data_IF_711127928799
#
_entry.id   IF_711127928799
#
_cell.length_a   1.000
_cell.length_b   1.000
_cell.length_c   1.000
_cell.angle_alpha   90.00
_cell.angle_beta   90.00
_cell.angle_gamma   90.00
#
_symmetry.space_group_name_H-M   'P 1'
#
loop_
_entity.id
_entity.type
_entity.pdbx_description
1 polymer ?
#
# COMPACT_ATOMS: atom_id res chain seq x y z
N UNK A 1 2.41 6.14 18.68
CA UNK A 1 1.42 5.10 19.01
C UNK A 1 2.21 3.92 18.39
N UNK A 2 2.04 3.24 19.26
CA UNK A 2 1.44 1.56 18.68
C UNK A 2 0.54 1.51 18.43
N UNK A 3 0.67 0.95 16.96
CA UNK A 3 -1.02 0.85 16.50
C UNK A 3 -1.33 -0.28 16.67
N UNK A 4 -2.75 -0.09 16.87
CA UNK A 4 -3.75 -1.04 17.74
C UNK A 4 -3.50 -2.09 16.52
N UNK A 5 -3.04 -3.57 16.28
CA UNK A 5 -3.15 -4.57 15.19
C UNK A 5 -4.59 -4.99 15.21
N UNK A 6 -4.85 -5.21 14.33
CA UNK A 6 -6.01 -6.06 14.40
C UNK A 6 -6.04 -7.39 14.28
N UNK A 7 -6.28 -8.21 15.33
CA UNK A 7 -6.36 -9.56 15.37
C UNK A 7 -6.98 -10.20 14.38
N UNK A 8 -8.43 -9.85 13.91
CA UNK A 8 -9.30 -10.50 13.54
C UNK A 8 -9.95 -9.88 11.64
N UNK A 9 -10.02 -10.51 10.70
CA UNK A 9 -10.26 -10.17 10.00
C UNK A 9 -11.51 -9.40 9.71
N UNK A 10 -12.71 -10.10 10.45
CA UNK A 10 -13.84 -10.00 10.15
C UNK A 10 -14.54 -8.46 10.96
N UNK A 11 -13.75 -8.02 11.77
CA UNK A 11 -13.86 -6.80 12.67
C UNK A 11 -13.80 -5.91 11.82
N UNK A 12 -12.89 -5.66 10.19
CA UNK A 12 -12.44 -4.90 9.66
C UNK A 12 -13.30 -4.88 8.37
N UNK A 13 -14.27 -5.94 8.17
CA UNK A 13 -15.19 -5.96 7.09
C UNK A 13 -16.64 -5.48 7.66
N UNK A 14 -16.90 -5.12 9.09
CA UNK A 14 -17.69 -4.55 9.47
C UNK A 14 -17.35 -2.93 9.98
N UNK A 15 -16.42 -2.56 10.05
CA UNK A 15 -15.99 -1.16 10.31
C UNK A 15 -15.90 -0.56 9.23
N UNK A 16 -15.49 -1.22 8.10
CA UNK A 16 -14.84 -0.59 6.92
C UNK A 16 -15.78 -1.56 5.70
N UNK A 17 -17.01 -1.28 5.37
CA UNK A 17 -17.53 -1.48 3.98
C UNK A 17 -16.88 -0.94 2.84
N UNK A 18 -17.12 -1.60 2.18
CA UNK A 18 -16.56 -1.81 0.66
C UNK A 18 -14.83 -1.57 0.23
N UNK A 19 -14.55 -2.77 1.17
CA UNK A 19 -13.23 -2.73 0.68
C UNK A 19 -12.83 -4.02 -0.20
N UNK A 20 -12.01 -3.11 -1.34
CA UNK A 20 -11.93 -3.58 -2.73
C UNK A 20 -10.17 -4.24 -2.44
N UNK A 21 -10.43 -5.57 -3.39
CA UNK A 21 -9.05 -6.36 -2.73
C UNK A 21 -8.60 -6.79 -4.38
N UNK A 22 -7.22 -6.08 -4.52
CA UNK A 22 -6.76 -6.31 -5.71
C UNK A 22 -5.15 -6.94 -5.96
N UNK A 23 -4.88 -7.82 -6.91
CA UNK A 23 -3.76 -9.14 -6.40
C UNK A 23 -2.89 -8.19 -7.47
N UNK A 24 -1.66 -7.84 -6.70
CA UNK A 24 -0.37 -7.09 -7.72
C UNK A 24 0.16 -7.90 -8.33
N UNK A 25 0.83 -9.44 -8.25
CA UNK A 25 1.79 -9.72 -8.53
C UNK A 25 1.52 -11.63 -7.69
N UNK A 26 1.75 -12.44 -8.42
CA UNK A 26 1.62 -13.76 -8.14
C UNK A 26 3.05 -14.42 -8.71
N UNK A 27 3.93 -14.50 -8.05
CA UNK A 27 5.46 -15.39 -8.57
C UNK A 27 5.44 -16.62 -7.80
N UNK A 28 5.92 -17.48 -8.83
CA UNK A 28 6.07 -19.03 -8.92
C UNK A 28 7.42 -19.37 -7.97
N UNK A 29 7.75 -19.69 -6.76
CA UNK A 29 8.84 -19.82 -5.57
C UNK A 29 8.71 -21.38 -5.11
N UNK A 30 9.86 -21.57 -5.76
CA UNK A 30 10.63 -22.97 -5.62
C UNK A 30 11.38 -23.12 -4.51
N UNK A 31 11.29 -24.58 -3.98
CA UNK A 31 12.50 -24.66 -3.03
C UNK A 31 13.29 -26.23 -2.86
N UNK A 32 13.90 -26.10 -3.36
CA UNK A 32 14.98 -27.20 -3.90
C UNK A 32 15.43 -28.34 -2.72
N UNK A 33 14.49 -29.52 -2.22
CA UNK A 33 14.80 -30.94 -1.15
C UNK A 33 15.97 -31.65 -1.96
N UNK A 34 16.27 -32.70 -1.32
CA UNK A 34 16.92 -34.26 -1.43
C UNK A 34 15.79 -35.09 -2.35
N UNK A 35 14.43 -34.67 -2.03
CA UNK A 35 13.55 -35.25 -2.75
C UNK A 35 12.95 -35.16 -3.87
N UNK A 36 13.32 -33.75 -4.36
CA UNK A 36 13.37 -33.02 -5.21
C UNK A 36 12.56 -31.64 -5.14
N UNK A 37 12.38 -31.00 -6.19
CA UNK A 37 11.57 -30.09 -6.37
C UNK A 37 10.10 -29.38 -5.59
N UNK A 38 9.98 -28.29 -4.56
CA UNK A 38 8.94 -28.23 -4.17
C UNK A 38 8.45 -26.75 -4.25
N UNK A 39 7.24 -26.62 -5.13
CA UNK A 39 6.92 -25.42 -6.16
C UNK A 39 5.75 -25.10 -4.87
N UNK A 40 5.84 -23.69 -4.75
CA UNK A 40 4.60 -22.99 -4.21
C UNK A 40 4.56 -21.48 -4.79
N UNK A 41 3.30 -20.84 -4.64
CA UNK A 41 3.08 -19.38 -5.15
C UNK A 41 2.81 -19.04 -4.09
N UNK A 42 3.26 -17.42 -4.50
CA UNK A 42 3.32 -16.43 -3.54
C UNK A 42 2.52 -14.99 -4.68
N UNK A 43 1.43 -14.82 -3.59
CA UNK A 43 0.53 -13.85 -3.86
C UNK A 43 0.84 -12.58 -3.13
N UNK A 44 0.70 -11.10 -3.37
CA UNK A 44 1.00 -9.97 -2.95
C UNK A 44 -0.45 -9.32 -3.93
N UNK A 45 -1.25 -9.00 -2.08
CA UNK A 45 -2.78 -8.33 -2.21
C UNK A 45 -2.35 -7.28 -2.05
N UNK A 46 -3.30 -5.98 -2.57
CA UNK A 46 -3.96 -4.98 -1.84
C UNK A 46 -5.23 -4.66 -1.48
N UNK A 47 -5.44 -4.13 0.14
CA UNK A 47 -6.78 -4.02 0.23
C UNK A 47 -7.14 -2.75 0.46
N UNK A 48 -7.92 -1.72 -0.09
CA UNK A 48 -8.37 -0.84 0.19
C UNK A 48 -9.64 -0.43 -0.19
N UNK A 49 -10.40 1.16 0.65
CA UNK A 49 -11.62 1.18 0.34
C UNK A 49 -11.60 2.47 -0.41
N UNK A 50 -10.76 3.21 -1.05
CA UNK A 50 -10.49 4.64 -1.86
C UNK A 50 -10.64 5.15 -0.93
N UNK A 51 -10.96 5.55 0.13
CA UNK A 51 -11.18 6.26 1.05
C UNK A 51 -10.08 6.96 2.21
N UNK A 52 -8.61 6.61 2.06
CA UNK A 52 -7.69 6.72 2.98
C UNK A 52 -7.59 5.52 3.95
N UNK A 53 -7.98 4.26 4.03
CA UNK A 53 -7.65 3.24 3.92
C UNK A 53 -6.69 2.27 3.21
N UNK A 54 -5.60 1.60 3.28
CA UNK A 54 -4.62 0.79 2.37
C UNK A 54 -4.31 -0.19 3.91
N UNK A 55 -4.23 -1.89 2.63
CA UNK A 55 -3.20 -2.76 3.75
C UNK A 55 -2.62 -3.35 2.31
N UNK A 56 -1.59 -4.02 2.51
CA UNK A 56 -0.65 -4.92 1.91
C UNK A 56 -0.16 -6.08 2.15
N UNK A 57 -0.69 -7.24 1.47
CA UNK A 57 -0.38 -8.72 2.66
C UNK A 57 0.35 -9.71 1.56
N UNK A 58 1.24 -10.56 2.12
CA UNK A 58 1.37 -11.84 0.90
C UNK A 58 1.18 -13.17 1.46
N UNK A 59 1.00 -13.71 0.80
CA UNK A 59 0.28 -15.15 1.14
C UNK A 59 1.14 -16.00 0.14
N UNK A 60 1.83 -17.52 0.95
CA UNK A 60 2.13 -18.23 -0.36
C UNK A 60 1.50 -19.53 0.23
N UNK A 61 1.08 -20.37 -0.90
CA UNK A 61 0.52 -21.99 -0.83
C UNK A 61 0.59 -22.72 -1.81
N UNK A 62 0.35 -23.88 -2.17
CA UNK A 62 0.78 -24.64 -3.14
C UNK A 62 -0.53 -24.63 -4.40
N UNK A 63 -1.31 -23.80 -3.97
CA UNK A 63 -2.18 -23.98 -4.69
C UNK A 63 -2.77 -21.77 -4.88
N UNK A 64 -2.40 -21.20 -6.35
CA UNK A 64 -2.89 -20.28 -6.73
C UNK A 64 -4.04 -19.40 -5.53
N UNK A 65 -4.92 -19.82 -5.54
CA UNK A 65 -6.20 -19.42 -5.17
C UNK A 65 -5.58 -19.39 -3.24
N UNK A 66 -5.32 -20.23 -2.62
CA UNK A 66 -5.09 -20.23 -1.44
C UNK A 66 -3.92 -19.36 -0.87
N UNK A 67 -2.94 -18.93 -1.91
CA UNK A 67 -2.10 -18.09 -1.87
C UNK A 67 -2.90 -16.77 -1.91
N UNK A 68 -3.61 -16.47 -2.34
CA UNK A 68 -4.48 -15.38 -2.84
C UNK A 68 -5.28 -14.83 -1.58
N UNK A 69 -6.33 -15.82 -1.01
CA UNK A 69 -7.01 -15.69 0.29
C UNK A 69 -6.14 -15.58 1.11
N UNK A 70 -4.87 -16.30 1.43
CA UNK A 70 -3.75 -16.30 2.68
C UNK A 70 -3.19 -14.48 2.71
N UNK A 71 -2.98 -13.81 1.58
CA UNK A 71 -2.35 -12.72 1.28
C UNK A 71 -3.63 -11.32 1.81
N UNK A 72 -4.89 -11.94 1.35
CA UNK A 72 -5.73 -11.14 1.36
C UNK A 72 -6.08 -10.50 2.64
N UNK A 73 -6.10 -11.99 3.63
CA UNK A 73 -6.30 -11.66 5.27
C UNK A 73 -5.22 -10.78 6.04
N UNK A 74 -3.57 -11.27 5.27
CA UNK A 74 -2.61 -10.52 5.89
C UNK A 74 -2.45 -9.45 5.09
N UNK A 75 -3.61 -8.50 4.31
CA UNK A 75 -3.40 -7.37 3.71
C UNK A 75 -4.21 -6.24 5.22
N UNK A 76 -5.64 -6.96 5.33
CA UNK A 76 -6.34 -7.07 6.21
C UNK A 76 -6.26 -6.40 7.96
N UNK A 77 -5.01 -7.62 8.06
CA UNK A 77 -4.69 -7.62 9.37
C UNK A 77 -3.16 -6.28 9.52
N UNK A 78 -2.93 -5.91 8.57
CA UNK A 78 -2.15 -4.82 8.14
C UNK A 78 -2.74 -3.49 7.33
N UNK A 79 -4.04 -3.35 7.54
CA UNK A 79 -4.58 -2.04 7.07
C UNK A 79 -4.07 -0.76 7.63
N UNK A 80 -3.76 -0.17 7.30
CA UNK A 80 -3.25 1.64 7.75
C UNK A 80 -4.21 2.72 7.19
N UNK A 81 -4.19 3.70 7.82
CA UNK A 81 -4.63 5.30 7.39
C UNK A 81 -4.17 5.64 6.31
N UNK A 82 -4.48 6.29 5.67
CA UNK A 82 -3.10 7.28 4.76
C UNK A 82 -3.92 8.85 4.94
N UNK A 83 -3.43 9.51 5.47
CA UNK A 83 -3.60 11.01 5.61
C UNK A 83 -3.82 11.77 3.76
N UNK A 84 -4.56 12.01 3.67
CA UNK A 84 -4.50 12.23 2.54
C UNK A 84 -4.86 14.12 2.30
N UNK A 85 -4.54 15.21 1.20
CA UNK A 85 -4.87 16.57 1.72
C UNK A 85 -4.67 17.31 0.45
N UNK A 86 -4.10 18.38 0.01
CA UNK A 86 -4.08 19.47 -0.92
C UNK A 86 -2.31 19.96 -0.37
N UNK A 87 -1.26 19.48 -0.51
CA UNK A 87 0.63 19.52 -0.39
C UNK A 87 1.01 19.97 -1.49
N UNK A 88 0.11 20.48 -2.67
CA UNK A 88 1.38 21.23 -4.07
C UNK A 88 1.26 22.39 -3.46
N UNK A 89 2.58 22.82 -3.88
CA UNK A 89 2.45 24.71 -4.07
C UNK A 89 1.75 25.60 -5.12
N UNK A 90 1.63 24.65 -5.85
CA UNK A 90 0.75 24.51 -7.47
C UNK A 90 -0.97 24.83 -7.09
N UNK A 91 -1.27 24.25 -6.31
CA UNK A 91 -2.58 24.05 -5.91
C UNK A 91 -3.26 24.18 -4.54
N UNK A 92 -4.10 25.48 -4.37
CA UNK A 92 -4.53 26.10 -3.48
C UNK A 92 -5.87 25.70 -3.10
N UNK A 93 -6.04 24.84 -3.64
CA UNK A 93 -7.93 23.99 -3.18
C UNK A 93 -8.44 23.86 -2.23
N UNK A 94 -7.31 23.31 -1.24
CA UNK A 94 -7.87 23.07 -0.03
C UNK A 94 -8.60 21.31 0.12
N UNK A 95 -8.87 20.63 -1.45
CA UNK A 95 -9.57 19.67 -1.56
C UNK A 95 -8.82 18.50 -1.34
N UNK A 96 -9.43 17.17 -0.64
CA UNK A 96 -8.73 16.13 -0.38
C UNK A 96 -8.59 14.94 -1.51
N UNK A 97 -7.09 15.26 -2.65
CA UNK A 97 -7.12 14.71 -3.70
C UNK A 97 -5.67 14.21 -3.93
N UNK A 98 -4.62 14.51 -2.94
CA UNK A 98 -3.39 14.17 -3.15
C UNK A 98 -2.97 13.63 -1.66
N UNK A 99 -1.46 13.64 -1.43
CA UNK A 99 -0.76 13.72 0.21
C UNK A 99 -0.56 14.97 0.39
N UNK A 100 -0.61 15.45 1.56
CA UNK A 100 -0.12 16.45 2.55
C UNK A 100 1.15 17.37 2.26
N UNK A 101 2.25 16.22 1.85
CA UNK A 101 3.83 16.48 2.30
C UNK A 101 4.36 14.83 1.58
N UNK A 102 5.36 16.05 0.94
CA UNK A 102 6.25 14.92 0.25
C UNK A 102 7.09 13.16 1.57
N UNK A 103 6.84 12.20 1.14
CA UNK A 103 7.04 11.10 2.44
C UNK A 103 7.89 9.91 1.32
N UNK A 104 8.47 9.77 1.60
CA UNK A 104 9.64 8.48 1.39
C UNK A 104 9.06 7.19 2.10
N UNK A 105 9.00 6.13 1.21
CA UNK A 105 9.17 4.61 1.99
C UNK A 105 10.53 4.00 1.21
N UNK A 106 11.05 3.34 1.83
CA UNK A 106 12.14 1.88 1.54
C UNK A 106 11.60 0.71 2.18
N UNK A 107 12.03 0.02 1.08
CA UNK A 107 11.88 -1.54 1.09
C UNK A 107 13.59 -2.73 0.44
N UNK A 108 14.00 -2.70 1.28
CA UNK A 108 14.98 -3.62 1.05
C UNK A 108 16.07 -2.27 -0.06
N UNK A 109 16.48 -2.65 -1.34
CA UNK A 109 17.26 -1.64 -2.02
C UNK A 109 16.06 -0.72 -2.33
N UNK A 110 15.33 -0.56 -2.77
CA UNK A 110 13.65 -0.05 -3.75
C UNK A 110 13.81 1.58 -2.44
N UNK A 111 13.61 2.67 -2.88
CA UNK A 111 13.03 3.81 -2.53
C UNK A 111 12.23 4.30 -3.57
N UNK A 112 10.96 4.79 -2.56
CA UNK A 112 9.86 5.61 -3.08
C UNK A 112 9.66 6.88 -2.68
N UNK A 113 9.79 7.86 -3.54
CA UNK A 113 9.47 9.74 -2.89
C UNK A 113 8.19 9.34 -3.61
N UNK A 114 6.96 9.69 -2.80
CA UNK A 114 5.70 10.17 -3.31
C UNK A 114 5.13 11.55 -3.17
N UNK A 115 5.32 12.32 -3.66
CA UNK A 115 5.18 14.14 -4.06
C UNK A 115 4.01 14.50 -4.49
N UNK A 116 3.47 15.46 -4.06
CA UNK A 116 1.86 15.77 -3.86
C UNK A 116 2.04 16.86 -5.32
N UNK A 117 0.73 16.19 -6.04
CA UNK A 117 0.68 16.73 -7.09
C UNK A 117 -0.60 17.97 -7.47
N UNK A 118 -0.56 18.51 -8.30
CA UNK A 118 -1.74 19.78 -8.76
C UNK A 118 -3.05 19.01 -8.72
N UNK A 119 -4.07 19.91 -8.75
CA UNK A 119 -5.64 18.95 -9.20
C UNK A 119 -5.73 18.92 -10.90
N UNK A 120 -6.10 17.27 -11.00
CA UNK A 120 -6.17 17.07 -12.58
C UNK A 120 -5.10 16.67 -13.25
N UNK A 121 -3.54 16.49 -12.35
CA UNK A 121 -2.72 15.72 -12.83
C UNK A 121 -2.35 14.03 -13.06
N UNK A 122 -4.08 13.79 -12.17
CA UNK A 122 -3.56 11.94 -12.31
C UNK A 122 -2.23 11.63 -11.04
N UNK A 123 -2.38 10.01 -11.33
CA UNK A 123 -1.06 9.37 -10.68
C UNK A 123 -0.38 9.08 -11.99
N UNK A 124 1.40 9.57 -11.41
CA UNK A 124 2.03 9.45 -12.31
C UNK A 124 3.35 8.87 -11.68
N UNK A 125 2.69 7.26 -12.01
CA UNK A 125 3.78 6.15 -11.57
C UNK A 125 3.40 5.02 -12.64
N UNK A 126 4.30 4.18 -11.65
CA UNK A 126 4.11 2.69 -12.70
C UNK A 126 2.71 2.10 -11.76
N UNK A 127 2.88 0.95 -12.81
CA UNK A 127 1.65 0.02 -12.57
C UNK A 127 1.11 0.07 -11.30
N UNK A 128 1.89 -1.03 -10.80
CA UNK A 128 1.99 -1.50 -9.72
C UNK A 128 1.79 -0.39 -8.41
N UNK A 129 2.60 0.80 -8.13
CA UNK A 129 1.94 1.69 -7.39
C UNK A 129 0.82 2.56 -7.47
N UNK A 130 0.23 2.81 -9.19
CA UNK A 130 -0.98 3.32 -9.62
C UNK A 130 -2.05 2.44 -8.61
N UNK A 131 -2.24 1.05 -8.37
CA UNK A 131 -3.35 0.26 -7.95
C UNK A 131 -3.32 0.71 -6.65
N UNK A 132 -2.13 0.85 -6.39
CA UNK A 132 -1.49 0.83 -4.56
C UNK A 132 -2.58 2.30 -4.07
N UNK A 133 -2.29 3.44 -4.84
CA UNK A 133 -2.39 4.78 -4.51
C UNK A 133 -3.92 4.85 -4.93
N UNK A 134 -4.29 4.24 -6.08
CA UNK A 134 -6.26 4.56 -6.19
C UNK A 134 -6.64 3.65 -5.07
N UNK A 135 -6.35 2.46 -4.57
CA UNK A 135 -6.89 1.89 -3.79
C UNK A 135 -6.91 2.66 -2.09
N UNK A 136 -5.59 3.52 -1.84
CA UNK A 136 -5.55 4.30 -0.96
C UNK A 136 -6.70 5.80 -1.07
N UNK A 137 -6.73 5.86 -1.98
CA UNK A 137 -8.00 6.86 -2.68
C UNK A 137 -6.91 8.50 -3.21
N UNK A 138 -5.64 7.99 -3.49
CA UNK A 138 -4.59 9.64 -3.99
C UNK A 138 -5.50 9.53 -5.83
N UNK A 139 -5.71 10.57 -5.87
CA UNK A 139 -6.10 10.67 -7.50
C UNK A 139 -4.37 11.88 -8.46
N UNK A 140 -3.91 12.65 -7.48
CA UNK A 140 -2.92 13.81 -7.90
C UNK A 140 -1.69 13.36 -7.10
N UNK A 141 -0.56 12.49 -7.94
CA UNK A 141 0.63 12.59 -7.65
C UNK A 141 2.01 12.50 -8.69
N UNK A 142 3.01 12.50 -8.22
CA UNK A 142 4.43 12.22 -8.68
C UNK A 142 4.85 11.11 -8.00
N UNK A 143 5.57 10.48 -8.39
CA UNK A 143 6.40 9.57 -8.25
C UNK A 143 7.36 9.39 -8.41
N UNK A 144 8.97 9.44 -7.58
CA UNK A 144 10.10 9.08 -7.85
C UNK A 144 10.44 7.69 -7.60
N UNK A 145 10.94 6.87 -8.18
CA UNK A 145 11.92 5.48 -7.83
C UNK A 145 13.46 5.20 -7.84
N UNK A 146 14.02 5.01 -7.03
CA UNK A 146 15.65 4.43 -6.69
C UNK A 146 15.49 3.06 -6.62
N UNK A 147 16.57 2.29 -6.85
CA UNK A 147 16.78 1.00 -7.08
C UNK A 147 16.71 -0.44 -7.79
N UNK A 148 16.42 -1.16 -7.37
CA UNK A 148 16.01 -2.42 -8.19
C UNK A 148 14.33 -2.80 -7.88
N UNK A 149 13.62 -1.75 -8.51
CA UNK A 149 12.09 -1.49 -8.92
C UNK A 149 11.61 -2.60 -9.94
N UNK A 150 12.50 -3.70 -10.55
CA UNK A 150 12.08 -4.64 -10.79
C UNK A 150 11.30 -5.64 -10.59
N UNK A 151 11.82 -5.65 -9.21
CA UNK A 151 11.37 -6.30 -7.71
C UNK A 151 10.12 -6.31 -6.94
N UNK A 152 9.16 -6.54 -7.76
CA UNK A 152 7.61 -5.90 -7.90
C UNK A 152 6.92 -5.99 -5.86
N UNK A 153 7.68 -7.16 -5.49
CA UNK A 153 7.18 -7.39 -4.03
C UNK A 153 8.20 -6.40 -3.55
N UNK A 154 9.11 -6.25 -3.61
CA UNK A 154 9.86 -5.09 -2.39
C UNK A 154 9.23 -3.35 -2.87
N UNK A 155 8.83 -3.20 -4.32
CA UNK A 155 8.55 -1.76 -4.95
C UNK A 155 7.04 -1.67 -4.14
N UNK A 156 6.10 -2.71 -4.23
CA UNK A 156 5.03 -2.41 -3.54
C UNK A 156 4.97 -2.62 -2.13
N UNK A 157 5.97 -3.19 -1.02
CA UNK A 157 5.97 -2.80 -0.03
C UNK A 157 6.89 -1.36 0.25
N UNK A 158 7.22 -0.71 -0.61
CA UNK A 158 8.01 0.54 -0.43
C UNK A 158 6.75 1.76 -0.82
N UNK A 159 6.05 1.14 -1.37
CA UNK A 159 4.93 2.62 -1.86
C UNK A 159 4.10 2.38 -0.92
N UNK A 160 3.68 1.12 -0.01
CA UNK A 160 2.85 1.02 1.46
C UNK A 160 3.88 1.70 2.32
N UNK A 161 5.33 1.67 2.28
CA UNK A 161 5.75 2.06 4.05
C UNK A 161 5.99 3.53 3.38
N UNK A 162 5.83 4.32 2.27
CA UNK A 162 5.44 5.55 2.05
C UNK A 162 4.03 6.42 2.56
N UNK A 163 3.15 5.59 2.30
CA UNK A 163 1.83 5.84 2.54
C UNK A 163 1.86 5.81 4.38
N UNK A 164 2.22 4.89 5.02
CA UNK A 164 2.19 4.89 6.63
C UNK A 164 3.33 6.03 7.03
N UNK A 165 4.24 6.56 6.32
CA UNK A 165 4.98 7.56 6.80
C UNK A 165 3.77 9.11 6.79
N UNK A 166 2.72 9.24 6.02
CA UNK A 166 1.46 10.56 6.07
C UNK A 166 1.34 10.19 7.53
N UNK A 167 0.91 9.50 8.38
CA UNK A 167 0.81 9.65 9.99
C UNK A 167 1.79 10.14 10.84
N UNK A 168 2.80 9.99 10.46
CA UNK A 168 3.99 10.52 11.68
C UNK A 168 4.43 11.78 11.68
N UNK A 169 3.74 12.43 10.73
CA UNK A 169 3.53 14.05 11.05
C UNK A 169 2.23 14.21 11.67
N UNK A 170 2.66 14.76 13.34
CA UNK A 170 1.34 15.43 14.38
C UNK A 170 1.07 16.83 14.28
N UNK A 171 -0.23 16.87 13.44
CA UNK A 171 -0.92 18.28 13.85
C UNK A 171 -1.27 18.78 14.98
N UNK A 172 -1.47 20.11 15.12
CA UNK A 172 -1.91 20.89 16.05
C UNK A 172 -3.48 20.43 16.80
N UNK A 173 -3.95 19.44 16.14
CA UNK A 173 -5.37 18.74 16.06
C UNK A 173 -5.11 17.40 16.98
N UNK A 174 -3.90 16.93 16.68
CA UNK A 174 -3.56 16.17 17.45
C UNK A 174 -3.04 16.33 19.17
N UNK A 175 -2.98 17.38 19.48
CA UNK A 175 -1.97 17.67 20.73
C UNK A 175 -3.19 17.87 21.60
N UNK A 176 -4.54 17.87 21.27
CA UNK A 176 -5.35 18.34 21.92
C UNK A 176 -6.31 16.53 22.46
N UNK A 177 -5.27 15.55 22.67
CA UNK A 177 -5.91 14.36 23.13
C UNK A 177 -5.12 14.04 24.28
#
# INVERSE_FOLDING_TARGET
MAGLQVREPQILDALIPDLQEEVININLVQKQTDAGEKSRFKAIVAVGNRDGYIGLGSGKASQVRNAIEKAAVDARLKIVPVRRGCGSWECGCGKVHSIPFQVEGKCGSVRLNVIPGPRGLGVVASEVAKVILDLAGIKDCWTRSFGSTKTVPSFAFAVFDALKETYKLITPADWVR
#
